data_IF_930575749613
#
_entry.id   IF_930575749613
#
_cell.length_a   1.000
_cell.length_b   1.000
_cell.length_c   1.000
_cell.angle_alpha   90.00
_cell.angle_beta   90.00
_cell.angle_gamma   90.00
#
_symmetry.space_group_name_H-M   'P 1'
#
loop_
_entity.id
_entity.type
_entity.pdbx_description
1 polymer ?
#
# COMPACT_ATOMS: atom_id res chain seq x y z
N UNK A 1 -4.03 -4.61 -7.07
CA UNK A 1 -4.78 -3.27 -6.02
C UNK A 1 -4.71 -1.91 -6.52
N UNK A 2 -4.25 -1.03 -5.43
CA UNK A 2 -4.54 0.34 -5.69
C UNK A 2 -3.70 1.13 -4.94
N UNK A 3 -2.32 1.43 -5.22
CA UNK A 3 -1.50 2.62 -4.78
C UNK A 3 -2.24 3.57 -4.13
N UNK A 4 -1.64 4.83 -3.45
CA UNK A 4 -2.54 5.80 -3.25
C UNK A 4 -1.34 6.52 -2.53
N UNK A 5 -0.88 7.86 -2.71
CA UNK A 5 -0.02 8.54 -2.15
C UNK A 5 -0.56 9.15 -0.70
N UNK A 6 -0.06 8.78 0.42
CA UNK A 6 -0.88 9.34 1.70
C UNK A 6 -0.26 10.82 1.84
N UNK A 7 0.30 11.16 1.12
CA UNK A 7 0.70 12.70 1.70
C UNK A 7 1.46 12.93 2.54
N UNK A 8 1.90 11.73 2.92
CA UNK A 8 3.31 11.86 4.04
C UNK A 8 4.68 11.13 3.94
N UNK A 9 5.15 10.92 2.78
CA UNK A 9 6.31 10.63 2.08
C UNK A 9 6.05 9.17 1.62
N UNK A 10 5.14 8.54 2.22
CA UNK A 10 4.62 6.93 1.99
C UNK A 10 3.48 6.66 0.89
N UNK A 11 3.61 5.71 0.21
CA UNK A 11 1.92 4.99 -0.54
C UNK A 11 1.37 4.25 0.71
N UNK A 12 0.09 4.28 0.68
CA UNK A 12 -0.85 2.63 0.98
C UNK A 12 -1.20 1.87 0.05
N UNK A 13 -1.49 0.88 0.13
CA UNK A 13 -1.55 -0.09 -0.43
C UNK A 13 -3.12 -0.38 0.21
N UNK A 14 -3.77 -0.69 -0.65
CA UNK A 14 -5.08 -0.63 -0.94
C UNK A 14 -5.48 -1.96 -1.68
N UNK A 15 -7.00 -2.39 -0.92
CA UNK A 15 -7.56 -3.64 -1.95
C UNK A 15 -8.41 -2.50 -2.86
N UNK A 16 -8.68 -2.67 -4.29
CA UNK A 16 -9.40 -2.69 -5.32
C UNK A 16 -11.14 -2.57 -5.19
N UNK A 17 -10.94 -3.62 -4.05
CA UNK A 17 -13.09 -3.16 -3.98
C UNK A 17 -12.89 -2.18 -2.79
N UNK A 18 -11.81 -1.97 -2.08
CA UNK A 18 -12.14 -0.96 -0.86
C UNK A 18 -11.58 0.64 -1.81
N UNK A 19 -11.72 0.38 -2.82
CA UNK A 19 -11.86 1.68 -3.84
C UNK A 19 -12.06 1.77 -5.53
N UNK A 20 -13.54 1.09 -5.53
CA UNK A 20 -14.33 0.35 -6.87
C UNK A 20 -13.99 2.04 -7.60
N UNK A 21 -14.03 2.88 -7.66
CA UNK A 21 -13.76 3.90 -8.47
C UNK A 21 -12.30 4.11 -9.46
N UNK A 22 -11.32 3.66 -8.57
CA UNK A 22 -9.81 3.33 -9.16
C UNK A 22 -9.75 2.48 -9.63
N UNK A 23 -8.94 2.58 -10.39
CA UNK A 23 -8.02 1.58 -11.64
C UNK A 23 -6.86 0.66 -10.88
N UNK A 24 -7.62 -0.56 -10.64
CA UNK A 24 -6.38 -1.89 -10.28
C UNK A 24 -5.35 -1.89 -11.15
N UNK A 25 -4.11 -1.77 -10.27
CA UNK A 25 -2.76 -2.51 -10.64
C UNK A 25 -2.41 -3.07 -10.54
N UNK A 26 -1.41 -3.83 -10.60
CA UNK A 26 -0.20 -4.57 -9.88
C UNK A 26 1.10 -3.43 -9.14
N UNK A 27 1.18 -3.89 -8.23
CA UNK A 27 2.04 -3.28 -7.48
C UNK A 27 3.64 -3.15 -7.25
N UNK A 28 4.42 -2.63 -7.60
CA UNK A 28 6.23 -2.67 -7.75
C UNK A 28 6.56 -2.48 -6.49
N UNK A 29 7.44 -3.41 -5.90
CA UNK A 29 7.76 -3.32 -4.65
C UNK A 29 9.73 -4.64 -4.84
N UNK A 30 9.66 -4.61 -3.16
CA UNK A 30 10.59 -5.17 -2.89
C UNK A 30 10.55 -6.60 -1.87
N UNK A 31 11.14 -7.51 -2.33
CA UNK A 31 10.87 -8.69 -1.37
C UNK A 31 11.91 -9.19 -0.56
N UNK A 32 11.49 -9.20 0.80
CA UNK A 32 12.72 -9.35 2.19
C UNK A 32 12.26 -10.25 2.88
N UNK A 33 13.59 -11.17 3.15
CA UNK A 33 13.54 -12.47 3.97
C UNK A 33 13.94 -11.37 5.44
N UNK A 34 12.84 -11.81 6.12
CA UNK A 34 12.77 -11.27 7.80
C UNK A 34 12.63 -12.47 8.46
N UNK A 35 13.00 -12.49 9.76
CA UNK A 35 12.74 -13.18 11.14
C UNK A 35 11.57 -13.04 11.89
N UNK A 36 10.75 -13.78 12.34
CA UNK A 36 9.54 -13.22 13.06
C UNK A 36 10.17 -12.20 14.75
N UNK A 37 11.21 -12.26 14.72
CA UNK A 37 11.30 -10.77 15.84
C UNK A 37 11.36 -9.73 14.89
N UNK A 38 11.76 -9.53 13.77
CA UNK A 38 11.82 -8.01 13.06
C UNK A 38 10.47 -7.76 12.45
N UNK A 39 10.17 -9.58 12.15
CA UNK A 39 8.53 -9.15 11.25
C UNK A 39 7.14 -9.02 12.76
N UNK A 40 7.26 -9.31 14.10
CA UNK A 40 6.15 -8.72 15.32
C UNK A 40 6.79 -7.22 15.31
N UNK A 41 8.14 -7.01 15.26
CA UNK A 41 8.50 -5.05 15.58
C UNK A 41 7.72 -4.40 13.80
N UNK A 42 7.48 -5.01 12.92
CA UNK A 42 6.87 -4.57 11.71
C UNK A 42 5.29 -4.56 12.17
N UNK A 43 4.92 -4.97 12.85
CA UNK A 43 3.40 -5.33 13.13
C UNK A 43 3.29 -4.27 13.91
N UNK A 44 3.81 -3.96 14.83
CA UNK A 44 4.10 -3.14 15.71
C UNK A 44 3.59 -1.86 15.47
N UNK A 45 5.13 -1.20 14.16
CA UNK A 45 5.35 -0.42 13.76
C UNK A 45 3.90 0.25 13.02
N UNK A 46 3.60 -0.87 12.01
CA UNK A 46 2.29 -0.72 10.92
C UNK A 46 0.54 -0.76 11.79
N UNK A 47 0.90 -0.72 13.24
CA UNK A 47 -0.62 -0.91 13.89
C UNK A 47 -1.20 -2.28 13.14
N UNK A 48 -0.54 -3.09 12.87
CA UNK A 48 -1.11 -4.19 12.47
C UNK A 48 -1.49 -5.05 13.73
N UNK A 49 -3.55 -5.39 13.81
CA UNK A 49 -4.23 -5.59 12.52
C UNK A 49 -5.26 -4.56 12.33
N UNK A 50 -5.49 -3.14 12.96
CA UNK A 50 -6.04 -2.33 13.50
C UNK A 50 -6.17 -1.53 11.62
N UNK A 51 -4.61 -1.02 12.00
CA UNK A 51 -4.33 0.32 10.73
C UNK A 51 -3.88 -0.46 9.71
N UNK A 52 -2.87 -0.84 9.54
CA UNK A 52 -2.77 -2.15 8.32
C UNK A 52 -3.00 -3.48 8.78
N UNK A 53 -3.74 -4.42 7.84
CA UNK A 53 -3.61 -5.87 7.85
C UNK A 53 -2.60 -6.88 7.24
N UNK A 54 -1.66 -7.56 7.92
CA UNK A 54 -0.64 -8.43 7.30
C UNK A 54 -1.57 -9.15 5.88
N UNK A 55 -1.59 -9.50 4.95
CA UNK A 55 -1.74 -10.50 4.08
C UNK A 55 -1.20 -11.48 3.37
N UNK A 56 -1.46 -12.50 3.18
CA UNK A 56 -0.71 -13.07 1.75
C UNK A 56 -0.57 -12.72 0.59
N UNK A 57 -0.03 -12.46 -0.08
CA UNK A 57 -0.37 -11.66 -1.48
C UNK A 57 0.64 -12.61 -2.68
N UNK A 58 0.24 -13.18 -3.46
CA UNK A 58 0.77 -13.64 -4.80
C UNK A 58 2.06 -12.70 -5.34
N UNK A 59 2.86 -13.19 -5.98
CA UNK A 59 4.19 -12.26 -6.57
C UNK A 59 4.07 -12.88 -7.91
N UNK A 60 4.51 -11.73 -8.67
CA UNK A 60 4.56 -12.15 -9.96
C UNK A 60 5.69 -12.69 -10.46
N UNK A 61 5.90 -14.06 -10.68
CA UNK A 61 6.37 -14.68 -10.86
C UNK A 61 7.39 -16.11 -10.55
N UNK A 62 6.32 -15.81 -8.79
CA UNK A 62 7.12 -16.86 -8.23
C UNK A 62 5.79 -17.71 -7.54
N UNK A 63 6.12 -18.75 -7.15
CA UNK A 63 4.81 -19.75 -6.57
C UNK A 63 4.35 -19.72 -5.15
N UNK A 64 5.27 -19.02 -4.51
CA UNK A 64 5.60 -18.44 -2.74
C UNK A 64 4.80 -17.81 -2.47
N UNK A 65 3.39 -17.25 -1.92
CA UNK A 65 2.97 -15.70 -1.71
C UNK A 65 4.12 -15.43 -0.58
N UNK A 66 4.23 -13.86 -0.26
CA UNK A 66 4.63 -13.60 0.48
C UNK A 66 3.83 -12.30 1.32
N UNK A 67 4.00 -11.98 2.78
CA UNK A 67 3.77 -11.33 3.49
C UNK A 67 3.48 -9.40 3.10
N UNK A 68 2.33 -9.03 2.82
CA UNK A 68 1.99 -7.49 2.61
C UNK A 68 1.00 -6.94 3.56
N UNK A 69 1.42 -5.64 4.04
CA UNK A 69 0.88 -4.87 4.81
C UNK A 69 -0.17 -3.95 3.80
N UNK A 70 -1.66 -3.76 4.38
CA UNK A 70 -2.43 -3.46 3.54
C UNK A 70 -3.77 -2.55 4.28
N UNK A 71 -3.81 -1.60 3.85
CA UNK A 71 -4.27 -0.39 4.63
C UNK A 71 -6.08 -1.02 4.71
N UNK A 72 -6.77 -0.97 6.26
CA UNK A 72 -7.79 -1.91 6.56
C UNK A 72 -8.20 -0.53 6.91
N UNK A 73 -8.18 0.01 8.19
CA UNK A 73 -8.41 1.16 8.76
C UNK A 73 -10.28 2.25 7.61
N UNK A 74 -10.93 2.30 8.85
CA UNK A 74 -12.45 2.68 7.72
C UNK A 74 -12.24 4.01 7.83
N UNK A 75 -11.37 4.74 9.20
CA UNK A 75 -11.39 5.90 8.77
C UNK A 75 -10.43 6.75 7.47
N UNK A 76 -9.29 5.89 7.80
CA UNK A 76 -8.30 6.34 6.10
C UNK A 76 -8.74 6.12 5.02
N UNK A 77 -9.49 5.19 5.04
CA UNK A 77 -10.48 4.80 3.46
C UNK A 77 -11.18 5.14 3.57
N UNK A 78 -12.17 5.74 4.06
CA UNK A 78 -13.35 6.86 3.84
C UNK A 78 -12.14 7.94 3.74
N UNK A 79 -11.18 8.71 4.06
CA UNK A 79 -10.50 9.73 3.72
C UNK A 79 -10.16 10.01 2.15
N UNK A 80 -9.31 8.58 2.12
CA UNK A 80 -8.88 8.49 0.58
C UNK A 80 -10.25 8.54 -0.31
N UNK A 81 -11.07 8.05 -0.31
CA UNK A 81 -12.50 8.33 -0.84
C UNK A 81 -13.61 9.72 -1.76
N UNK A 82 -13.33 10.37 0.00
CA UNK A 82 -13.67 11.52 -0.07
C UNK A 82 -12.99 12.36 -1.09
N UNK A 83 -11.45 12.34 -1.16
CA UNK A 83 -10.55 12.81 -2.24
C UNK A 83 -10.27 14.17 -1.74
N UNK A 84 -10.35 14.85 -0.36
CA UNK A 84 -10.60 15.85 0.10
C UNK A 84 -9.87 16.92 -0.36
N UNK A 85 -8.48 16.90 -0.87
CA UNK A 85 -6.95 17.52 -1.20
C UNK A 85 -6.17 16.59 -2.27
N UNK A 86 -5.39 17.66 -2.84
CA UNK A 86 -4.41 17.07 -3.76
C UNK A 86 -3.54 15.48 -2.61
N UNK A 87 -3.89 15.71 -1.80
CA UNK A 87 -3.60 13.93 -0.93
C UNK A 87 -4.11 13.14 -1.09
N UNK A 88 -3.76 11.61 -1.30
CA UNK A 88 -4.77 10.55 -1.66
C UNK A 88 -4.85 10.32 -3.02
N UNK A 89 -4.23 11.15 -3.93
CA UNK A 89 -4.38 10.51 -5.73
C UNK A 89 -3.61 9.18 -5.87
N UNK A 90 -4.03 8.76 -6.72
CA UNK A 90 -3.59 8.05 -7.01
C UNK A 90 -2.26 7.76 -7.94
N UNK A 91 -1.21 6.68 -7.38
CA UNK A 91 0.17 6.70 -7.87
C UNK A 91 0.47 6.40 -9.46
N UNK A 92 0.80 7.28 -10.00
CA UNK A 92 0.99 7.10 -11.46
C UNK A 92 2.56 7.29 -12.05
N UNK A 93 3.24 6.28 -12.39
CA UNK A 93 2.60 5.31 -13.18
C UNK A 93 1.95 4.09 -12.03
N UNK A 94 1.12 3.48 -12.40
CA UNK A 94 0.26 2.92 -11.15
C UNK A 94 1.17 1.59 -11.22
N UNK A 95 0.91 1.29 -9.46
CA UNK A 95 1.53 0.12 -8.56
C UNK A 95 3.94 1.21 -8.61
N UNK A 96 3.50 1.89 -9.14
CA UNK A 96 5.06 2.03 -8.98
C UNK A 96 5.28 3.50 -7.83
N UNK A 97 5.65 3.74 -6.69
CA UNK A 97 5.84 4.43 -5.74
C UNK A 97 7.30 5.17 -5.71
N UNK A 98 8.33 4.48 -6.56
CA UNK A 98 9.89 5.22 -6.60
C UNK A 98 9.71 5.77 -7.67
N UNK A 99 9.03 5.73 -8.85
CA UNK A 99 9.02 6.35 -10.63
C UNK A 99 8.06 7.14 -9.93
N UNK A 100 6.75 7.53 -9.20
CA UNK A 100 6.02 8.77 -9.03
C UNK A 100 6.68 9.41 -8.25
N UNK A 101 7.64 9.61 -7.10
CA UNK A 101 8.26 10.34 -6.01
C UNK A 101 9.20 10.91 -6.78
N UNK A 102 9.98 10.37 -7.56
CA UNK A 102 11.26 11.21 -8.58
C UNK A 102 10.61 11.91 -9.46
N UNK A 103 9.36 11.51 -9.59
CA UNK A 103 8.53 12.86 -10.72
C UNK A 103 7.82 14.20 -9.98
N UNK A 104 7.60 13.79 -8.46
CA UNK A 104 6.94 14.60 -7.77
C UNK A 104 8.08 15.52 -7.36
N UNK A 105 9.24 15.55 -7.71
CA UNK A 105 10.69 16.30 -6.72
C UNK A 105 11.85 16.97 -7.77
N UNK A 106 10.96 16.63 -8.98
CA UNK A 106 11.43 17.57 -10.44
C UNK A 106 10.82 18.78 -10.36
#
# INVERSE_FOLDING_TARGET
>A
FVLVDSGSGYPYACHAAALPERAPSQLIGELLVVNAAVLSGLDELEGHPTYYRRELVGICGEDEPAWMYVLTDASALEAIRANQSARHQCVNPPGDWRSFRLHQAA
#
